data_IF_317701232904
#
_entry.id   IF_317701232904
#
_cell.length_a   1.000
_cell.length_b   1.000
_cell.length_c   1.000
_cell.angle_alpha   90.00
_cell.angle_beta   90.00
_cell.angle_gamma   90.00
#
_symmetry.space_group_name_H-M   'P 1'
#
loop_
_entity.id
_entity.type
_entity.pdbx_description
1 polymer ?
#
# COMPACT_ATOMS: atom_id res chain seq x y z
N UNK A 1 -8.04 72.82 -14.63
CA UNK A 1 -7.48 70.89 -15.35
C UNK A 1 -7.51 69.95 -14.37
N UNK A 2 -8.84 69.52 -14.80
CA UNK A 2 -9.48 68.31 -14.49
C UNK A 2 -8.79 67.02 -14.36
N UNK A 3 -8.27 66.09 -13.32
CA UNK A 3 -7.77 64.54 -13.47
C UNK A 3 -8.40 63.83 -14.61
N UNK A 4 -8.03 62.77 -14.90
CA UNK A 4 -8.14 61.22 -15.50
C UNK A 4 -9.00 60.82 -14.32
N UNK A 5 -9.92 59.38 -14.75
CA UNK A 5 -10.01 58.52 -13.85
C UNK A 5 -9.22 57.26 -13.58
N UNK A 6 -8.71 56.44 -12.72
CA UNK A 6 -8.31 55.33 -12.85
C UNK A 6 -9.17 54.00 -13.04
N UNK A 7 -8.90 53.43 -13.83
CA UNK A 7 -9.96 52.23 -14.01
C UNK A 7 -9.12 51.16 -13.32
N UNK A 8 -9.87 50.12 -12.43
CA UNK A 8 -9.40 49.27 -11.60
C UNK A 8 -9.89 48.05 -12.39
N UNK A 9 -9.28 47.14 -12.73
CA UNK A 9 -9.51 46.13 -12.97
C UNK A 9 -9.32 44.87 -11.87
N UNK A 10 -10.49 44.11 -12.29
CA UNK A 10 -11.16 43.29 -11.15
C UNK A 10 -10.50 42.08 -11.60
N UNK A 11 -9.75 41.47 -11.00
CA UNK A 11 -9.37 40.08 -10.95
C UNK A 11 -10.46 39.23 -11.04
N UNK A 12 -10.55 38.03 -11.97
CA UNK A 12 -12.30 37.37 -11.44
C UNK A 12 -11.54 36.01 -10.64
N UNK A 13 -11.77 36.11 -9.42
CA UNK A 13 -11.48 34.92 -8.71
C UNK A 13 -13.02 33.54 -9.36
N UNK A 14 -12.21 32.77 -10.11
CA UNK A 14 -12.85 31.65 -10.49
C UNK A 14 -13.07 30.73 -8.83
N UNK A 15 -14.86 30.46 -8.54
CA UNK A 15 -14.51 29.92 -6.99
C UNK A 15 -15.13 28.14 -8.20
N UNK A 16 -14.26 27.48 -7.78
CA UNK A 16 -14.06 26.43 -8.60
C UNK A 16 -15.12 25.36 -7.10
N UNK A 17 -16.26 24.97 -7.80
CA UNK A 17 -17.30 24.55 -7.03
C UNK A 17 -17.03 23.02 -7.01
N UNK A 18 -16.54 22.98 -5.52
CA UNK A 18 -16.84 21.57 -5.59
C UNK A 18 -18.21 20.61 -5.25
N UNK A 19 -18.31 19.60 -6.49
CA UNK A 19 -19.50 19.08 -6.33
C UNK A 19 -18.68 17.57 -5.80
N UNK A 20 -19.62 17.06 -4.63
CA UNK A 20 -19.65 15.76 -3.97
C UNK A 20 -20.27 14.82 -4.94
N UNK A 21 -19.22 14.16 -5.76
CA UNK A 21 -19.65 12.62 -6.30
C UNK A 21 -19.85 11.62 -5.25
N UNK A 22 -21.35 11.39 -5.00
CA UNK A 22 -21.38 10.53 -4.66
C UNK A 22 -21.41 9.34 -5.12
N UNK A 23 -20.28 8.47 -5.29
CA UNK A 23 -20.15 7.12 -5.79
C UNK A 23 -20.85 6.35 -4.59
N UNK A 24 -22.33 6.00 -5.86
CA UNK A 24 -22.86 4.41 -4.82
C UNK A 24 -21.60 3.56 -5.40
N UNK A 25 -21.18 2.98 -4.10
CA UNK A 25 -20.20 1.86 -4.28
C UNK A 25 -21.45 0.94 -4.62
N UNK A 26 -21.37 -0.05 -5.82
CA UNK A 26 -22.42 -1.11 -5.97
C UNK A 26 -21.12 -2.18 -5.39
N UNK A 27 -21.85 -3.00 -4.78
CA UNK A 27 -21.27 -3.97 -3.79
C UNK A 27 -20.61 -4.87 -4.30
N UNK A 28 -19.83 -5.43 -3.53
CA UNK A 28 -18.95 -6.74 -3.55
C UNK A 28 -19.34 -7.70 -4.45
N UNK A 29 -19.24 -7.66 -5.90
CA UNK A 29 -19.62 -9.09 -6.19
C UNK A 29 -20.13 -10.49 -6.08
N UNK A 30 -21.23 -10.65 -5.42
CA UNK A 30 -21.61 -11.78 -5.13
C UNK A 30 -20.89 -13.10 -5.35
N UNK A 31 -20.88 -13.88 -4.03
CA UNK A 31 -20.08 -14.91 -4.41
C UNK A 31 -20.92 -15.76 -5.42
N UNK A 32 -20.34 -16.87 -6.06
CA UNK A 32 -20.87 -17.79 -6.43
C UNK A 32 -21.80 -18.59 -6.56
N UNK A 33 -22.57 -18.56 -7.62
CA UNK A 33 -23.80 -18.79 -7.94
C UNK A 33 -24.10 -20.23 -7.65
N UNK A 34 -24.88 -20.82 -6.09
CA UNK A 34 -24.84 -21.98 -5.89
C UNK A 34 -26.45 -22.56 -6.87
N UNK A 35 -26.25 -23.10 -8.05
CA UNK A 35 -27.45 -24.04 -8.08
C UNK A 35 -28.14 -25.12 -7.39
N UNK A 36 -28.85 -24.95 -6.95
CA UNK A 36 -29.67 -25.82 -5.57
C UNK A 36 -30.39 -27.11 -6.50
N UNK A 37 -30.03 -27.58 -7.98
CA UNK A 37 -30.68 -28.62 -7.97
C UNK A 37 -29.46 -29.59 -8.50
N UNK A 38 -28.08 -29.47 -7.93
CA UNK A 38 -26.88 -30.73 -7.84
C UNK A 38 -27.44 -31.86 -6.79
N UNK A 39 -27.84 -32.98 -7.45
CA UNK A 39 -28.05 -34.16 -6.35
C UNK A 39 -26.55 -34.50 -5.49
N UNK A 40 -26.82 -34.05 -3.95
CA UNK A 40 -26.17 -34.47 -2.97
C UNK A 40 -25.14 -35.80 -2.99
N UNK A 41 -24.17 -36.25 -3.21
CA UNK A 41 -23.53 -37.36 -3.09
C UNK A 41 -22.46 -37.68 -1.19
N UNK A 42 -23.85 -37.62 -0.96
CA UNK A 42 -22.60 -38.46 0.57
C UNK A 42 -21.74 -39.31 0.25
N UNK A 43 -20.65 -39.72 0.98
CA UNK A 43 -20.63 -40.25 2.30
C UNK A 43 -19.29 -40.72 2.72
N UNK A 44 -18.85 -40.34 4.27
CA UNK A 44 -17.84 -41.33 4.75
C UNK A 44 -16.27 -41.14 4.36
N UNK A 45 -15.18 -40.66 5.41
CA UNK A 45 -15.20 -41.01 7.09
C UNK A 45 -13.76 -40.41 6.80
N UNK A 46 -13.04 -40.35 8.53
CA UNK A 46 -12.11 -39.33 8.80
C UNK A 46 -10.87 -40.17 8.43
N UNK A 47 -9.71 -39.59 7.23
CA UNK A 47 -8.26 -40.40 7.35
C UNK A 47 -7.34 -39.28 7.58
N UNK A 48 -6.40 -39.41 8.59
CA UNK A 48 -5.41 -38.51 8.81
C UNK A 48 -4.64 -37.46 7.80
N UNK A 49 -4.89 -35.93 7.52
CA UNK A 49 -3.66 -35.68 6.83
C UNK A 49 -2.92 -35.11 7.78
N UNK A 50 -1.79 -36.23 7.79
CA UNK A 50 -0.15 -35.56 7.96
C UNK A 50 0.20 -34.40 6.92
N UNK A 51 -0.17 -33.12 7.27
CA UNK A 51 0.25 -32.43 6.50
C UNK A 51 1.75 -32.65 6.26
N UNK A 52 2.14 -32.09 4.71
CA UNK A 52 3.64 -32.23 4.66
C UNK A 52 4.64 -31.69 5.44
N UNK A 53 5.84 -31.86 5.59
CA UNK A 53 6.36 -30.44 6.18
C UNK A 53 6.41 -29.35 4.72
N UNK A 54 5.87 -28.28 4.78
CA UNK A 54 6.64 -27.02 4.25
C UNK A 54 6.61 -27.45 2.50
N UNK A 55 5.37 -27.13 2.02
CA UNK A 55 5.52 -26.38 0.42
C UNK A 55 5.81 -25.38 0.59
N UNK A 56 7.07 -25.06 -0.16
CA UNK A 56 7.70 -23.44 -0.20
C UNK A 56 6.40 -22.40 -0.46
N UNK A 57 6.09 -21.90 0.52
CA UNK A 57 5.76 -20.51 0.40
C UNK A 57 6.23 -19.66 -1.23
N UNK A 58 5.35 -19.57 -1.96
CA UNK A 58 5.71 -19.03 -3.57
C UNK A 58 6.28 -17.58 -2.96
N UNK A 59 7.51 -17.73 -3.21
CA UNK A 59 8.80 -16.32 -2.86
C UNK A 59 7.77 -15.37 -3.37
N UNK A 60 6.82 -14.42 -3.25
CA UNK A 60 6.83 -12.78 -3.92
C UNK A 60 8.16 -12.75 -2.93
N UNK A 61 8.79 -11.80 -3.73
CA UNK A 61 10.18 -11.75 -3.40
C UNK A 61 10.10 -10.50 -2.52
N UNK A 62 9.44 -9.54 -2.43
CA UNK A 62 9.43 -8.01 -1.85
C UNK A 62 8.18 -7.97 -0.85
N UNK A 63 9.21 -7.23 0.62
CA UNK A 63 7.30 -6.87 1.38
C UNK A 63 7.57 -5.67 2.26
N UNK A 64 6.65 -4.90 2.09
CA UNK A 64 6.70 -3.77 3.12
C UNK A 64 7.31 -3.87 4.28
N UNK A 65 8.86 -3.64 4.88
CA UNK A 65 9.28 -3.95 5.99
C UNK A 65 9.33 -2.84 6.73
N UNK A 66 9.18 -1.67 6.58
CA UNK A 66 9.45 -0.19 7.84
C UNK A 66 8.49 0.64 6.91
N UNK A 67 7.79 1.31 7.59
CA UNK A 67 6.93 2.70 7.82
C UNK A 67 7.26 3.97 8.52
N UNK A 68 8.17 5.06 7.91
CA UNK A 68 8.63 6.23 9.25
C UNK A 68 7.71 7.28 8.83
N UNK A 69 6.50 7.49 9.22
CA UNK A 69 5.54 8.10 8.76
C UNK A 69 5.50 9.89 8.76
N UNK A 70 6.28 10.35 10.11
CA UNK A 70 7.18 11.49 10.17
C UNK A 70 8.03 12.15 8.91
N UNK A 71 8.97 10.88 9.03
CA UNK A 71 9.75 11.67 7.39
C UNK A 71 8.92 11.09 5.89
N UNK A 72 7.87 10.48 5.88
CA UNK A 72 7.31 10.33 4.75
C UNK A 72 8.05 9.25 3.99
N UNK A 73 8.17 7.83 4.68
CA UNK A 73 9.16 7.00 4.24
C UNK A 73 9.22 5.77 4.06
N UNK A 74 8.93 4.78 3.06
CA UNK A 74 8.42 3.50 2.66
C UNK A 74 9.32 2.66 3.29
N UNK A 75 9.82 1.21 3.33
CA UNK A 75 10.93 0.79 3.41
C UNK A 75 10.59 -0.59 3.00
N UNK A 76 10.86 -0.74 1.17
CA UNK A 76 11.04 -2.34 1.39
C UNK A 76 11.58 -3.18 1.08
N UNK A 77 11.67 -4.75 1.55
CA UNK A 77 12.48 -5.23 2.06
C UNK A 77 12.86 -6.89 1.05
N UNK A 78 13.83 -7.33 0.38
CA UNK A 78 14.12 -8.22 -0.25
C UNK A 78 14.71 -9.25 0.71
N UNK A 79 13.72 -10.33 1.40
CA UNK A 79 14.13 -10.95 2.11
C UNK A 79 15.07 -12.32 1.57
N UNK A 80 15.12 -12.24 0.22
CA UNK A 80 15.33 -13.72 -0.59
C UNK A 80 16.25 -13.57 -1.05
N UNK A 81 17.45 -14.66 -1.51
CA UNK A 81 19.52 -15.17 -1.55
C UNK A 81 19.22 -14.46 -2.86
N UNK A 82 18.29 -13.90 -3.91
CA UNK A 82 18.91 -13.66 -5.04
C UNK A 82 18.32 -12.21 -5.52
N UNK A 83 19.12 -11.41 -6.16
CA UNK A 83 18.29 -10.34 -6.33
C UNK A 83 17.18 -9.71 -7.38
N UNK A 84 15.87 -8.88 -6.91
CA UNK A 84 14.60 -8.94 -7.23
C UNK A 84 14.68 -7.59 -8.27
N UNK A 85 14.14 -7.83 -9.15
CA UNK A 85 13.47 -6.50 -10.21
C UNK A 85 11.88 -5.91 -10.04
N UNK A 86 12.20 -5.38 -9.47
CA UNK A 86 10.42 -4.66 -9.24
C UNK A 86 10.21 -3.71 -10.09
N UNK A 87 10.86 -3.33 -11.16
CA UNK A 87 10.53 -2.25 -11.95
C UNK A 87 9.42 -2.54 -12.87
N UNK A 88 8.08 -1.54 -12.31
CA UNK A 88 7.31 -1.58 -13.40
C UNK A 88 5.93 -1.58 -11.81
N UNK A 89 6.09 -2.20 -10.36
CA UNK A 89 5.30 -2.40 -9.54
C UNK A 89 5.00 -1.07 -8.86
N UNK A 90 4.11 -1.23 -8.73
CA UNK A 90 2.70 -0.12 -8.29
C UNK A 90 2.92 0.10 -6.69
N UNK A 91 3.09 0.98 -5.90
CA UNK A 91 2.50 1.62 -4.40
C UNK A 91 1.52 2.49 -4.77
N UNK A 92 0.67 1.83 -3.92
CA UNK A 92 -1.20 2.38 -3.74
C UNK A 92 -1.22 3.36 -2.50
N UNK A 93 -1.39 4.37 -2.13
CA UNK A 93 -1.81 5.36 -0.72
C UNK A 93 -3.15 5.83 -1.31
N UNK A 94 -4.19 6.09 -0.09
CA UNK A 94 -5.16 6.54 -0.30
C UNK A 94 -5.31 8.05 0.58
N UNK A 95 -4.61 7.72 1.78
CA UNK A 95 -4.65 9.20 2.39
C UNK A 95 -3.62 10.17 2.44
N UNK A 96 -3.51 11.76 2.47
CA UNK A 96 -5.03 12.17 2.39
C UNK A 96 -5.36 12.21 1.07
N UNK A 97 -4.96 11.47 0.27
CA UNK A 97 -5.50 11.63 -1.29
C UNK A 97 -4.65 10.32 -2.19
N UNK A 98 -5.57 9.81 -2.65
CA UNK A 98 -5.44 8.71 -3.97
C UNK A 98 -4.12 8.97 -4.83
N UNK A 99 -3.56 8.50 -4.07
CA UNK A 99 -2.10 8.25 -5.06
C UNK A 99 -1.50 7.22 -5.45
N UNK A 100 -1.14 6.94 -7.04
CA UNK A 100 0.04 5.91 -7.12
C UNK A 100 1.21 6.23 -7.47
N UNK A 101 2.27 5.43 -7.33
CA UNK A 101 3.56 5.37 -7.98
C UNK A 101 4.15 4.16 -8.25
N UNK A 102 4.70 4.37 -9.56
CA UNK A 102 5.25 3.29 -10.31
C UNK A 102 6.92 3.16 -10.06
N UNK A 103 7.30 1.97 -9.45
CA UNK A 103 8.78 2.00 -9.64
C UNK A 103 9.13 2.26 -10.99
N UNK A 104 10.64 3.24 -11.17
CA UNK A 104 11.19 2.84 -12.42
C UNK A 104 11.41 2.17 -13.04
N UNK A 105 11.81 2.06 -14.40
CA UNK A 105 12.55 1.13 -14.93
C UNK A 105 14.17 0.73 -14.65
N UNK A 106 14.39 -0.37 -13.95
CA UNK A 106 15.93 -1.19 -13.58
C UNK A 106 16.18 -0.90 -11.99
N UNK A 107 14.78 -0.81 -11.32
CA UNK A 107 14.76 -0.66 -9.95
C UNK A 107 14.86 -2.38 -9.48
N UNK A 108 15.82 -2.36 -8.43
CA UNK A 108 16.51 -4.41 -8.43
C UNK A 108 16.76 -3.72 -6.90
N UNK A 109 16.22 -4.78 -5.77
CA UNK A 109 16.49 -4.72 -4.86
C UNK A 109 17.85 -6.41 -4.84
N UNK A 110 19.24 -5.79 -4.24
CA UNK A 110 19.66 -6.61 -4.25
C UNK A 110 19.18 -7.68 -3.06
N UNK A 111 20.03 -9.23 -2.64
CA UNK A 111 19.90 -10.34 -1.80
C UNK A 111 20.03 -9.39 -0.61
N UNK A 112 18.95 -9.91 0.35
CA UNK A 112 18.87 -9.09 1.77
C UNK A 112 18.84 -8.04 1.66
N UNK A 113 18.21 -6.58 0.59
CA UNK A 113 18.58 -5.09 0.61
C UNK A 113 17.24 -4.80 0.70
N UNK A 114 17.24 -3.59 0.97
CA UNK A 114 16.62 -2.63 1.80
C UNK A 114 16.68 -1.48 -0.11
N UNK A 115 14.87 -0.95 -0.05
CA UNK A 115 14.76 0.22 -0.99
C UNK A 115 14.01 1.06 0.11
N UNK A 116 14.44 2.42 0.18
CA UNK A 116 13.70 3.65 0.80
C UNK A 116 12.92 4.14 -0.24
N UNK A 117 11.75 4.48 -0.27
CA UNK A 117 10.94 5.17 -0.95
C UNK A 117 10.33 6.36 -0.10
N UNK A 118 10.98 7.39 -0.59
CA UNK A 118 10.67 9.05 -0.50
C UNK A 118 9.53 9.67 -0.79
N UNK A 119 8.37 9.09 -0.17
CA UNK A 119 6.90 9.06 -1.06
C UNK A 119 6.78 10.73 -0.71
N UNK A 120 6.06 11.14 -2.12
CA UNK A 120 5.47 12.27 -2.31
C UNK A 120 6.75 13.86 -1.45
N UNK A 121 8.11 13.58 -1.81
CA UNK A 121 9.15 14.28 -1.54
C UNK A 121 10.21 14.17 -3.11
N UNK A 122 10.48 15.63 -3.35
CA UNK A 122 10.89 15.87 -4.66
C UNK A 122 12.70 15.48 -4.19
N UNK A 123 13.43 14.22 -5.03
CA UNK A 123 14.69 14.39 -4.66
C UNK A 123 15.30 13.62 -6.31
N UNK A 124 16.36 13.09 -6.31
CA UNK A 124 17.31 12.55 -7.17
C UNK A 124 17.08 10.60 -6.89
N UNK A 125 16.86 9.75 -7.50
CA UNK A 125 16.94 8.29 -7.61
C UNK A 125 18.48 7.72 -7.32
N UNK A 126 18.03 7.26 -6.66
CA UNK A 126 19.81 6.07 -6.15
C UNK A 126 19.38 4.89 -6.76
N UNK A 127 20.18 3.54 -6.16
CA UNK A 127 20.01 2.06 -6.58
C UNK A 127 19.61 1.99 -5.07
N UNK A 128 19.37 2.18 -4.03
CA UNK A 128 18.67 1.87 -3.02
C UNK A 128 17.77 2.83 -2.76
N UNK A 129 17.54 4.18 -3.47
CA UNK A 129 16.37 5.01 -2.68
C UNK A 129 15.72 6.05 -4.02
N UNK A 130 14.55 5.98 -3.93
CA UNK A 130 13.45 6.22 -4.80
C UNK A 130 12.89 7.51 -4.21
N UNK A 131 12.32 8.58 -5.35
CA UNK A 131 11.67 9.85 -4.56
C UNK A 131 9.86 10.14 -5.92
N UNK A 132 9.37 10.42 -4.78
CA UNK A 132 7.92 10.11 -5.20
C UNK A 132 7.49 11.66 -5.47
N UNK A 133 7.08 11.97 -6.68
CA UNK A 133 6.33 13.31 -7.06
C UNK A 133 5.05 13.48 -6.62
N UNK A 134 4.41 14.52 -6.67
CA UNK A 134 4.25 15.86 -7.17
C UNK A 134 4.60 17.24 -6.43
N UNK A 135 4.14 18.05 -7.28
CA UNK A 135 3.72 19.23 -6.72
C UNK A 135 3.17 19.75 -5.48
N UNK A 136 2.44 19.33 -5.00
CA UNK A 136 2.16 18.84 -3.07
C UNK A 136 2.66 18.34 -2.44
N UNK A 137 3.80 18.38 -1.01
CA UNK A 137 3.31 17.76 0.22
C UNK A 137 3.04 16.67 -0.01
N UNK A 138 2.47 15.54 0.12
CA UNK A 138 1.68 14.53 0.57
C UNK A 138 2.20 13.54 1.82
N UNK A 139 2.65 14.23 3.21
CA UNK A 139 2.99 13.48 4.20
C UNK A 139 2.32 12.16 4.44
N UNK A 140 2.83 11.36 4.71
CA UNK A 140 2.38 10.36 5.64
C UNK A 140 2.54 10.25 7.13
N UNK A 141 3.12 11.38 7.60
CA UNK A 141 2.60 11.56 9.05
C UNK A 141 1.05 12.11 9.23
N UNK A 142 0.08 11.09 8.95
CA UNK A 142 -1.34 11.49 9.10
C UNK A 142 -1.89 10.48 10.39
N UNK A 143 -3.12 10.74 11.30
CA UNK A 143 -3.52 10.12 11.55
C UNK A 143 -3.61 8.43 11.64
N UNK A 144 -3.73 8.17 10.20
CA UNK A 144 -4.24 6.74 9.42
C UNK A 144 -3.77 6.83 8.35
N UNK A 145 -3.90 5.73 7.17
CA UNK A 145 -3.28 5.25 6.38
C UNK A 145 -3.23 4.18 5.83
N UNK A 146 -2.91 3.73 4.46
CA UNK A 146 -2.68 2.52 3.98
C UNK A 146 -1.89 2.46 2.77
N UNK A 147 -0.93 1.79 2.68
CA UNK A 147 0.30 1.20 1.36
C UNK A 147 -0.06 -0.34 0.87
N UNK A 148 -0.69 -0.04 -0.30
CA UNK A 148 -0.41 -1.92 -0.96
C UNK A 148 0.70 -1.60 -1.79
N UNK A 149 1.15 -2.85 -2.24
CA UNK A 149 1.79 -2.96 -3.21
C UNK A 149 1.62 -3.62 -4.25
N UNK A 150 1.96 -3.29 -5.02
CA UNK A 150 1.31 -4.22 -6.37
C UNK A 150 2.36 -4.74 -7.75
N UNK A 151 1.89 -5.86 -7.96
CA UNK A 151 2.18 -6.14 -9.13
C UNK A 151 2.70 -5.17 -10.48
N UNK A 152 3.91 -5.78 -11.26
CA UNK A 152 3.76 -5.06 -12.40
C UNK A 152 2.12 -4.79 -13.67
N UNK A 153 1.96 -3.79 -13.81
CA UNK A 153 0.57 -3.67 -14.59
C UNK A 153 0.27 -2.18 -15.51
N UNK A 154 -0.09 -2.53 -16.55
CA UNK A 154 -0.16 -0.80 -17.43
C UNK A 154 -1.63 -0.24 -16.73
N UNK A 155 -1.65 1.27 -16.61
CA UNK A 155 -2.14 2.12 -15.81
C UNK A 155 -3.55 2.02 -16.33
N UNK A 156 -4.33 1.23 -15.44
CA UNK A 156 -5.75 1.39 -15.10
C UNK A 156 -6.30 1.15 -13.69
N UNK A 157 -6.97 2.16 -13.55
CA UNK A 157 -6.75 2.42 -11.92
C UNK A 157 -8.05 1.31 -11.59
N UNK A 158 -8.64 0.41 -12.35
CA UNK A 158 -9.28 -0.62 -12.07
C UNK A 158 -8.35 -1.80 -11.49
N UNK A 159 -7.56 -1.56 -12.24
CA UNK A 159 -6.47 -2.64 -11.43
C UNK A 159 -6.10 -2.50 -9.78
N UNK A 160 -6.29 -1.74 -9.34
CA UNK A 160 -5.57 -1.56 -7.82
C UNK A 160 -7.03 -2.04 -7.14
N UNK A 161 -7.97 -2.49 -7.64
CA UNK A 161 -9.19 -3.20 -7.07
C UNK A 161 -8.98 -4.66 -7.18
N UNK A 162 -8.46 -5.16 -8.00
CA UNK A 162 -8.04 -6.68 -8.16
C UNK A 162 -6.73 -6.94 -7.02
N UNK A 163 -8.01 -8.00 -6.11
CA UNK A 163 -7.08 -8.75 -5.42
C UNK A 163 -5.78 -9.97 -6.07
N UNK A 164 -5.60 -10.03 -7.35
CA UNK A 164 -4.48 -10.87 -7.92
C UNK A 164 -3.65 -10.20 -8.15
N UNK A 165 -3.47 -8.51 -8.11
CA UNK A 165 -2.71 -8.08 -8.82
C UNK A 165 -1.62 -7.33 -7.08
N UNK A 166 -2.34 -7.40 -5.99
CA UNK A 166 -1.87 -6.64 -4.60
C UNK A 166 -0.70 -7.85 -4.50
N UNK A 167 0.39 -7.53 -3.43
CA UNK A 167 1.50 -8.12 -3.19
C UNK A 167 1.40 -8.38 -1.81
N UNK A 168 1.59 -7.10 -0.90
CA UNK A 168 1.84 -6.75 -0.01
C UNK A 168 0.52 -5.72 0.61
N UNK A 169 0.46 -5.29 1.64
CA UNK A 169 -0.75 -4.76 2.84
C UNK A 169 -0.65 -4.08 3.89
N UNK A 170 -0.38 -2.83 4.38
CA UNK A 170 -0.43 -2.54 5.53
C UNK A 170 -1.41 -0.85 5.62
N UNK A 171 -2.16 -1.47 6.73
CA UNK A 171 -3.31 -0.35 6.97
C UNK A 171 -2.75 0.45 8.33
N UNK A 172 -2.99 1.53 8.98
CA UNK A 172 -2.46 1.76 10.42
C UNK A 172 -3.89 3.18 10.61
N UNK A 173 -3.92 3.04 12.20
CA UNK A 173 -4.97 3.98 12.41
C UNK A 173 -6.11 4.31 12.79
N UNK A 174 -6.87 3.20 11.71
CA UNK A 174 -8.08 2.97 11.30
C UNK A 174 -8.49 1.89 10.70
N UNK A 175 -9.77 1.13 10.50
CA UNK A 175 -10.33 0.27 9.40
C UNK A 175 -10.54 0.74 8.48
N UNK A 176 -11.11 -0.03 7.76
CA UNK A 176 -12.19 0.20 6.06
C UNK A 176 -11.38 1.00 5.29
N UNK A 177 -9.91 0.78 5.44
CA UNK A 177 -9.42 1.68 4.21
C UNK A 177 -9.78 1.46 2.68
N UNK A 178 -9.44 2.08 1.35
CA UNK A 178 -9.89 2.17 0.17
C UNK A 178 -9.69 0.20 -0.42
N UNK A 179 -8.11 0.06 -0.21
CA UNK A 179 -7.58 -0.99 -0.49
C UNK A 179 -7.74 -2.40 0.62
N UNK A 180 -8.60 -2.11 2.02
CA UNK A 180 -8.50 -3.03 3.01
C UNK A 180 -9.25 -4.18 2.12
N UNK A 181 -10.14 -4.23 1.51
CA UNK A 181 -11.31 -5.10 1.45
C UNK A 181 -10.52 -5.64 -0.23
N UNK A 182 -9.60 -5.17 -0.80
CA UNK A 182 -8.54 -5.68 -1.69
C UNK A 182 -7.73 -6.87 -1.06
N UNK A 183 -6.99 -6.32 0.06
CA UNK A 183 -6.05 -6.86 0.44
C UNK A 183 -6.96 -8.32 1.61
N UNK A 184 -7.97 -8.17 1.87
CA UNK A 184 -8.86 -9.19 2.35
C UNK A 184 -9.36 -10.12 1.51
N UNK A 185 -9.40 -10.13 0.36
CA UNK A 185 -9.74 -10.68 -1.25
C UNK A 185 -8.79 -11.62 -1.32
N UNK A 186 -7.92 -11.08 -1.08
CA UNK A 186 -6.12 -11.61 -1.55
C UNK A 186 -5.68 -12.36 -0.35
N UNK A 187 -6.50 -12.42 0.91
CA UNK A 187 -5.84 -12.86 2.20
C UNK A 187 -4.58 -12.78 2.81
N UNK A 188 -4.20 -11.51 2.37
CA UNK A 188 -2.85 -10.90 3.12
C UNK A 188 -3.37 -9.73 3.99
N UNK A 189 -4.85 -9.85 4.65
CA UNK A 189 -5.09 -8.68 5.65
C UNK A 189 -6.56 -9.05 6.21
N UNK A 190 -6.16 -9.17 7.73
CA UNK A 190 -8.05 -9.66 8.23
C UNK A 190 -8.64 -8.24 8.08
N UNK A 191 -10.31 -8.89 8.21
CA UNK A 191 -11.52 -7.73 7.49
C UNK A 191 -10.81 -6.33 9.44
N UNK A 192 -11.56 -5.30 8.54
CA UNK A 192 -11.23 -4.18 9.83
C UNK A 192 -10.05 -4.04 11.11
N UNK A 193 -9.13 -4.34 10.59
CA UNK A 193 -7.74 -4.84 11.30
C UNK A 193 -6.98 -4.12 10.66
N UNK A 194 -6.12 -3.07 12.10
CA UNK A 194 -5.14 -2.02 11.81
C UNK A 194 -3.77 -2.10 12.62
N UNK A 195 -3.05 -1.52 12.26
CA UNK A 195 -1.76 -0.90 13.11
C UNK A 195 -1.92 -0.09 13.93
N UNK A 196 -2.06 -0.09 15.01
CA UNK A 196 -1.78 2.06 15.88
C UNK A 196 -0.52 2.64 15.47
N UNK A 197 -1.44 3.75 15.25
CA UNK A 197 -0.43 4.63 14.65
C UNK A 197 0.85 5.41 15.44
N UNK A 198 2.38 5.52 14.88
CA UNK A 198 2.93 5.25 15.91
C UNK A 198 3.22 6.83 16.70
N UNK A 199 3.47 6.97 18.18
CA UNK A 199 3.66 8.30 18.57
C UNK A 199 4.93 8.84 16.99
N UNK A 200 5.67 10.19 17.47
CA UNK A 200 6.29 11.02 16.55
C UNK A 200 7.77 10.08 16.99
N UNK A 201 8.15 10.16 15.81
CA UNK A 201 10.03 9.89 15.99
C UNK A 201 9.99 8.03 16.29
N UNK A 202 8.91 7.44 15.74
CA UNK A 202 9.16 6.04 15.78
C UNK A 202 8.17 5.56 14.20
N UNK A 203 8.54 4.14 14.06
CA UNK A 203 8.19 3.59 12.91
C UNK A 203 7.32 2.02 13.23
N UNK A 204 6.26 2.06 12.04
CA UNK A 204 6.12 0.64 12.26
C UNK A 204 7.12 -0.43 11.34
N UNK A 205 7.49 -1.18 12.35
CA UNK A 205 8.71 -2.06 11.48
C UNK A 205 8.06 -3.60 11.74
N UNK A 206 7.78 -4.11 9.98
CA UNK A 206 7.78 -5.87 10.12
C UNK A 206 8.42 -6.55 10.73
N UNK A 207 7.84 -7.83 11.46
CA UNK A 207 9.05 -9.01 12.06
C UNK A 207 9.13 -9.82 11.77
N UNK A 208 9.19 -9.96 10.04
CA UNK A 208 9.58 -10.71 8.97
C UNK A 208 8.77 -12.06 8.77
N UNK A 209 7.24 -11.69 9.69
CA UNK A 209 6.49 -12.98 9.30
C UNK A 209 5.15 -12.66 9.29
N UNK A 210 4.19 -13.25 8.53
CA UNK A 210 2.53 -13.22 8.79
C UNK A 210 2.49 -11.42 8.22
N UNK A 211 1.05 -11.36 8.30
CA UNK A 211 0.26 -9.93 6.95
C UNK A 211 -0.99 -9.60 7.92
N UNK A 212 -0.60 -9.62 9.27
CA UNK A 212 -2.10 -9.21 10.54
C UNK A 212 -0.97 -7.51 11.00
N UNK A 213 -1.59 -7.12 11.83
CA UNK A 213 -1.03 -6.01 12.37
C UNK A 213 -0.19 -6.62 13.44
N UNK A 214 -0.46 -7.55 14.34
CA UNK A 214 0.50 -8.38 15.00
C UNK A 214 1.48 -8.11 14.46
N UNK A 215 2.15 -8.51 13.42
CA UNK A 215 3.57 -8.28 12.51
C UNK A 215 4.13 -7.50 12.30
N UNK A 216 3.44 -6.28 12.60
CA UNK A 216 3.95 -4.68 13.00
C UNK A 216 4.31 -4.42 14.20
N UNK A 217 5.96 -4.20 14.47
CA UNK A 217 6.20 -2.88 16.12
C UNK A 217 6.37 -1.84 15.47
N UNK A 218 6.09 -1.31 16.95
CA UNK A 218 6.70 0.29 17.01
C UNK A 218 8.08 0.20 17.17
N UNK A 219 8.74 0.94 17.03
CA UNK A 219 9.96 0.78 16.82
C UNK A 219 10.60 2.44 16.81
N UNK A 220 11.88 2.75 17.20
CA UNK A 220 12.59 3.81 16.93
C UNK A 220 13.18 3.43 15.18
N UNK A 221 13.13 4.55 14.27
CA UNK A 221 13.33 3.74 12.82
C UNK A 221 14.53 3.28 12.26
N UNK A 222 14.55 2.59 11.88
CA UNK A 222 15.41 1.35 10.85
C UNK A 222 15.89 1.74 9.40
N UNK A 223 15.24 2.99 8.84
CA UNK A 223 15.24 3.23 7.07
C UNK A 223 16.90 2.43 6.90
N UNK A 224 16.52 1.99 5.83
CA UNK A 224 17.96 1.74 4.99
C UNK A 224 18.35 0.26 5.67
N UNK A 225 18.34 -0.42 7.02
CA UNK A 225 18.77 -1.72 7.25
C UNK A 225 17.95 -2.29 8.40
N UNK A 226 17.86 -3.32 8.58
CA UNK A 226 17.32 -4.42 9.57
C UNK A 226 17.09 -4.07 10.50
N UNK A 227 15.33 -4.49 10.50
CA UNK A 227 14.27 -3.77 11.75
C UNK A 227 15.06 -3.85 13.70
N UNK A 228 15.26 -3.46 14.18
CA UNK A 228 15.41 -3.57 15.82
C UNK A 228 14.54 -3.79 16.32
N UNK A 229 13.68 -4.97 16.38
CA UNK A 229 12.70 -5.30 17.09
C UNK A 229 12.81 -6.19 18.45
N UNK A 230 12.26 -5.62 19.41
CA UNK A 230 12.93 -6.40 21.18
C UNK A 230 12.36 -7.58 20.94
#
# INVERSE_FOLDING_TARGET
MPASPITTQYTRFALLVFLPVIIFGFGCGDAGNINPNLPDAGMVGPTGNTDPPGAPETTEAVVINEIFPEASQIELHNPTSASVDISGFWLCHTTPALIYTQMPDNTIIDPDGFLIVNWGINGTNSADEIFTFPTVPIPMNVPHGEIGFYVPFGFDENNFADSDLIRDYVQWGEADHFRQGVAVGADIWPERAFVPSPPAGQSFSFNGSGDSPESWVITPPTIGIENNIP
#
